data_IF_378409081169
#
_entry.id   IF_378409081169
#
_cell.length_a   1.000
_cell.length_b   1.000
_cell.length_c   1.000
_cell.angle_alpha   90.00
_cell.angle_beta   90.00
_cell.angle_gamma   90.00
#
_symmetry.space_group_name_H-M   'P 1'
#
loop_
_entity.id
_entity.type
_entity.pdbx_description
1 polymer ?
#
# COMPACT_ATOMS: atom_id res chain seq x y z
N UNK A 1 -5.47 2.17 -14.45
CA UNK A 1 -3.62 3.12 -14.24
C UNK A 1 -3.43 2.02 -13.12
N UNK A 2 -2.81 1.36 -12.92
CA UNK A 2 -1.84 0.83 -12.07
C UNK A 2 -1.56 1.70 -10.74
N UNK A 3 -1.53 1.52 -9.50
CA UNK A 3 -0.72 2.94 -8.83
C UNK A 3 0.29 2.79 -9.06
N UNK A 4 1.08 3.84 -8.70
CA UNK A 4 2.49 4.03 -8.45
C UNK A 4 3.05 3.89 -7.16
N UNK A 5 3.88 3.24 -6.97
CA UNK A 5 4.52 3.34 -5.03
C UNK A 5 4.33 4.76 -4.60
N UNK A 6 4.48 5.54 -4.88
CA UNK A 6 4.27 7.08 -4.51
C UNK A 6 2.69 6.86 -4.43
N UNK A 7 1.65 6.67 -5.45
CA UNK A 7 0.40 7.23 -4.91
C UNK A 7 -0.07 6.25 -3.44
N UNK A 8 0.61 5.03 -3.75
CA UNK A 8 0.39 3.95 -2.58
C UNK A 8 0.91 4.75 -1.24
N UNK A 9 2.09 5.18 -1.01
CA UNK A 9 3.11 5.64 0.01
C UNK A 9 2.39 7.24 0.28
N UNK A 10 1.10 7.81 -0.22
CA UNK A 10 0.27 9.06 -0.11
C UNK A 10 -0.46 8.68 0.52
N UNK A 11 -1.08 6.91 0.57
CA UNK A 11 -2.30 6.70 1.42
C UNK A 11 -1.90 5.81 2.54
N UNK A 12 -0.62 5.60 2.89
CA UNK A 12 -0.02 5.03 3.79
C UNK A 12 0.15 6.15 4.87
N UNK A 13 0.27 5.33 6.60
CA UNK A 13 0.19 6.45 7.42
C UNK A 13 1.53 7.50 7.78
N UNK A 14 3.05 6.55 6.41
CA UNK A 14 3.98 7.82 6.62
C UNK A 14 4.63 7.39 7.96
N UNK A 15 4.31 6.39 9.30
CA UNK A 15 4.83 6.43 10.35
C UNK A 15 6.38 5.54 10.24
N UNK A 16 6.43 5.15 9.05
CA UNK A 16 8.01 4.19 8.88
C UNK A 16 8.24 3.60 10.28
N UNK A 17 6.86 2.85 10.99
CA UNK A 17 7.00 1.72 12.15
C UNK A 17 7.78 0.47 11.95
N UNK A 18 8.01 0.12 10.96
CA UNK A 18 8.44 -1.35 10.63
C UNK A 18 8.01 -2.29 11.07
N UNK A 19 6.68 -1.88 11.66
CA UNK A 19 5.60 -3.36 11.51
C UNK A 19 5.52 -4.40 10.61
N UNK A 20 5.52 -3.61 9.71
CA UNK A 20 5.10 -4.45 8.32
C UNK A 20 6.63 -5.40 7.80
N UNK A 21 7.29 -5.06 8.40
CA UNK A 21 8.85 -6.18 8.05
C UNK A 21 9.52 -5.36 7.28
N UNK A 22 8.73 -4.31 6.50
CA UNK A 22 9.51 -3.13 5.61
C UNK A 22 10.39 -2.05 6.03
N UNK A 23 11.64 -1.43 5.83
CA UNK A 23 12.18 -0.77 6.72
C UNK A 23 11.48 0.63 6.40
N UNK A 24 10.76 1.17 5.36
CA UNK A 24 10.20 2.06 5.53
C UNK A 24 8.93 2.12 4.75
N UNK A 25 7.54 2.72 4.87
CA UNK A 25 6.44 2.90 4.44
C UNK A 25 6.40 3.02 2.70
N UNK A 26 7.21 3.41 1.79
CA UNK A 26 7.70 3.95 0.50
C UNK A 26 8.28 2.00 0.03
N UNK A 27 9.20 1.38 0.65
CA UNK A 27 9.65 0.58 0.19
C UNK A 27 8.32 -0.67 0.46
N UNK A 28 7.31 -0.67 1.64
CA UNK A 28 6.54 -1.22 1.51
C UNK A 28 5.47 -0.90 0.33
N UNK A 29 5.08 0.55 0.57
CA UNK A 29 4.36 1.31 -1.00
C UNK A 29 4.60 0.17 -2.32
N UNK A 30 6.40 0.12 -1.94
CA UNK A 30 6.73 -0.01 -3.85
C UNK A 30 6.18 -2.16 -4.08
N UNK A 31 6.35 -2.94 -2.79
CA UNK A 31 6.15 -4.18 -2.79
C UNK A 31 4.76 -4.21 -2.76
N UNK A 32 3.87 -3.35 -2.09
CA UNK A 32 2.29 -3.48 -2.54
C UNK A 32 2.21 -3.27 -4.11
N UNK A 33 2.61 -2.30 -4.45
CA UNK A 33 2.52 -2.24 -6.03
C UNK A 33 3.18 -3.31 -7.00
N UNK A 34 3.91 -4.05 -6.35
CA UNK A 34 4.34 -4.60 -7.28
C UNK A 34 3.41 -6.18 -6.85
N UNK A 35 2.55 -6.18 -6.19
CA UNK A 35 1.70 -7.26 -5.39
C UNK A 35 2.57 -8.44 -4.49
N UNK A 36 3.73 -7.88 -4.41
CA UNK A 36 4.91 -8.60 -3.43
C UNK A 36 4.57 -8.03 -1.99
N UNK A 37 3.76 -8.05 -1.79
CA UNK A 37 3.18 -7.60 -0.40
C UNK A 37 1.64 -7.10 -0.26
N UNK A 38 0.89 -7.55 1.03
CA UNK A 38 -0.58 -7.24 1.31
C UNK A 38 -0.60 -5.87 2.18
N UNK A 39 -2.02 -5.21 1.99
CA UNK A 39 -2.18 -4.48 2.60
C UNK A 39 -2.34 -4.78 4.02
N UNK A 40 -2.94 -6.50 4.35
CA UNK A 40 -3.20 -6.18 6.00
C UNK A 40 -1.51 -6.28 6.51
N UNK A 41 -0.53 -6.70 6.03
CA UNK A 41 0.53 -6.60 7.21
C UNK A 41 0.78 -5.62 7.73
N UNK A 42 -0.41 -4.48 7.39
CA UNK A 42 0.06 -3.15 8.08
C UNK A 42 -1.13 -2.73 9.43
N UNK A 43 -0.44 -3.13 10.52
CA UNK A 43 -1.78 -2.60 11.24
C UNK A 43 -2.18 -1.31 11.32
N UNK A 44 -1.17 -0.12 11.28
CA UNK A 44 -1.68 1.49 11.09
C UNK A 44 -2.36 1.60 9.73
N UNK A 45 -2.89 1.00 8.60
CA UNK A 45 -3.56 1.49 7.33
C UNK A 45 -5.31 1.79 8.21
N UNK A 46 -5.47 2.98 7.42
CA UNK A 46 -6.61 3.07 7.96
C UNK A 46 -7.76 2.53 6.75
N UNK A 47 -8.96 1.70 7.61
CA UNK A 47 -9.77 1.33 6.29
C UNK A 47 -10.62 1.99 5.08
N UNK A 48 -10.23 3.54 5.28
CA UNK A 48 -10.20 3.99 3.86
C UNK A 48 -9.26 4.11 2.99
N UNK A 49 -7.78 4.11 3.25
CA UNK A 49 -6.87 3.65 2.69
C UNK A 49 -6.82 2.43 2.25
N UNK A 50 -7.05 1.32 2.95
CA UNK A 50 -7.42 0.14 2.45
C UNK A 50 -8.41 -0.14 1.46
N UNK A 51 -9.90 0.80 1.32
CA UNK A 51 -10.08 0.72 0.36
C UNK A 51 -10.00 1.18 -0.41
N UNK A 52 -9.58 2.31 -0.68
CA UNK A 52 -8.89 2.80 -1.90
C UNK A 52 -7.52 2.21 -2.81
N UNK A 53 -6.67 1.45 -1.71
CA UNK A 53 -5.89 0.31 -2.42
C UNK A 53 -6.61 -0.76 -2.79
N UNK A 54 -7.27 -1.31 -2.27
CA UNK A 54 -7.80 -2.79 -2.68
C UNK A 54 -8.89 -2.64 -4.46
N UNK A 55 -9.33 -1.11 -4.32
CA UNK A 55 -10.05 -0.64 -5.25
C UNK A 55 -9.63 -0.61 -6.28
N UNK A 56 -8.28 0.12 -6.42
CA UNK A 56 -7.00 0.48 -7.24
C UNK A 56 -6.08 -0.85 -7.56
N UNK A 57 -5.35 -1.74 -6.62
CA UNK A 57 -5.58 -3.22 -7.02
C UNK A 57 -5.73 -3.86 -8.10
N UNK A 58 -7.37 -3.86 -8.10
CA UNK A 58 -8.36 -4.23 -8.98
C UNK A 58 -8.23 -3.95 -10.68
N UNK A 59 -7.49 -5.15 -11.74
CA UNK A 59 -7.31 -4.73 -12.48
C UNK A 59 -8.64 -3.73 -13.20
N UNK A 60 -8.12 -2.76 -13.59
CA UNK A 60 -9.37 -2.06 -14.89
C UNK A 60 -9.68 -2.95 -16.18
N UNK A 61 -10.89 -3.34 -15.84
CA UNK A 61 -11.07 -4.72 -17.51
C UNK A 61 -12.42 -3.63 -17.36
N UNK A 62 -12.48 -2.98 -18.35
CA UNK A 62 -13.50 -3.31 -19.70
C UNK A 62 -12.64 -3.38 -21.28
#
# INVERSE_FOLDING_TARGET
MALTGLEIYKLLPQTNCKECSFPTCLAFAMKLAAKQAELRACPYVSEESKAKLEAASAPPIR
#
